data_IF_125595176930
#
_entry.id   IF_125595176930
#
_cell.length_a   1.000
_cell.length_b   1.000
_cell.length_c   1.000
_cell.angle_alpha   90.00
_cell.angle_beta   90.00
_cell.angle_gamma   90.00
#
_symmetry.space_group_name_H-M   'P 1'
#
loop_
_entity.id
_entity.type
_entity.pdbx_description
1 polymer ?
#
# COMPACT_ATOMS: atom_id res chain seq x y z
N UNK A 1 -14.06 0.12 56.74
CA UNK A 1 -14.64 0.99 56.71
C UNK A 1 -15.24 1.47 55.52
N UNK A 2 -16.42 0.96 55.66
CA UNK A 2 -17.66 1.33 54.81
C UNK A 2 -17.49 2.63 54.09
N UNK A 3 -18.10 2.83 52.85
CA UNK A 3 -19.43 3.54 52.24
C UNK A 3 -19.64 3.34 50.71
N UNK A 4 -20.44 2.73 50.62
CA UNK A 4 -21.40 2.58 49.82
C UNK A 4 -22.14 3.88 49.38
N UNK A 5 -22.57 3.67 47.99
CA UNK A 5 -23.07 4.73 47.52
C UNK A 5 -23.81 4.91 46.24
N UNK A 6 -24.74 4.54 46.04
CA UNK A 6 -26.11 4.08 45.45
C UNK A 6 -26.57 5.36 44.63
N UNK A 7 -26.78 5.12 42.95
CA UNK A 7 -27.41 6.27 42.70
C UNK A 7 -28.43 5.60 41.80
N UNK A 8 -29.87 6.38 41.90
CA UNK A 8 -31.11 6.20 41.47
C UNK A 8 -31.29 6.14 40.23
N UNK A 9 -31.58 4.97 39.40
CA UNK A 9 -32.69 5.58 37.96
C UNK A 9 -33.62 6.91 38.37
N UNK A 10 -34.34 7.31 37.33
CA UNK A 10 -35.55 7.64 36.92
C UNK A 10 -35.93 7.24 35.85
N UNK A 11 -37.04 6.34 35.68
CA UNK A 11 -38.11 6.17 34.52
C UNK A 11 -38.68 7.22 34.15
N UNK A 12 -38.92 7.80 32.68
CA UNK A 12 -39.99 8.52 32.20
C UNK A 12 -40.29 8.19 31.28
N UNK A 13 -41.69 8.39 31.61
CA UNK A 13 -43.00 7.92 30.67
C UNK A 13 -43.44 7.79 29.12
N UNK A 14 -43.78 7.29 28.47
CA UNK A 14 -44.46 7.57 27.40
C UNK A 14 -45.82 7.84 27.17
N UNK A 15 -46.01 9.14 26.55
CA UNK A 15 -47.17 9.89 26.37
C UNK A 15 -47.50 9.91 24.70
N UNK A 16 -48.44 8.53 24.60
CA UNK A 16 -49.35 8.43 23.21
C UNK A 16 -50.16 9.47 22.86
N UNK A 17 -50.37 10.23 22.04
CA UNK A 17 -51.21 11.08 21.36
C UNK A 17 -51.93 9.93 19.87
N UNK A 18 -52.72 9.65 20.02
CA UNK A 18 -53.61 9.48 18.77
C UNK A 18 -54.63 10.30 18.13
N UNK A 19 -53.96 10.74 16.83
CA UNK A 19 -54.87 11.61 16.03
C UNK A 19 -55.44 11.08 15.05
N UNK A 20 -56.42 11.02 14.73
CA UNK A 20 -56.94 10.70 13.00
C UNK A 20 -57.48 12.00 12.74
N UNK A 21 -57.10 12.38 11.69
CA UNK A 21 -58.01 13.01 10.72
C UNK A 21 -57.61 12.14 9.24
N UNK A 22 -58.64 12.31 8.56
CA UNK A 22 -59.33 12.36 7.36
C UNK A 22 -58.87 12.93 5.61
N UNK A 23 -58.77 12.14 4.81
CA UNK A 23 -58.60 12.30 3.24
C UNK A 23 -58.28 13.55 2.69
N UNK A 24 -57.41 13.18 2.35
CA UNK A 24 -57.52 13.68 0.52
C UNK A 24 -56.77 13.22 -0.11
N UNK A 25 -57.26 12.93 -1.43
CA UNK A 25 -56.05 12.88 -2.01
C UNK A 25 -55.44 13.72 -3.27
N UNK A 26 -54.24 13.55 -3.61
CA UNK A 26 -53.53 13.76 -4.56
C UNK A 26 -51.89 13.31 -5.28
N UNK A 27 -52.18 12.26 -5.53
CA UNK A 27 -50.86 12.39 -7.00
C UNK A 27 -49.10 12.36 -6.27
N UNK A 28 -49.21 11.04 -6.40
CA UNK A 28 -48.31 10.28 -6.05
C UNK A 28 -47.11 10.55 -7.31
N UNK A 29 -46.28 11.35 -6.84
CA UNK A 29 -44.73 11.82 -7.40
C UNK A 29 -44.06 10.48 -7.01
N UNK A 30 -43.72 9.47 -7.81
CA UNK A 30 -42.64 8.72 -7.65
C UNK A 30 -41.31 9.19 -7.73
N UNK A 31 -40.72 9.57 -6.31
CA UNK A 31 -39.18 9.83 -6.43
C UNK A 31 -38.77 8.84 -5.88
N UNK A 32 -38.37 8.04 -7.34
CA UNK A 32 -36.96 7.11 -7.96
C UNK A 32 -35.91 7.66 -7.18
N UNK A 33 -35.77 8.08 -5.74
CA UNK A 33 -34.56 7.95 -5.40
C UNK A 33 -33.97 6.75 -5.04
N UNK A 34 -33.52 6.51 -6.78
CA UNK A 34 -32.30 5.41 -6.80
C UNK A 34 -31.02 5.68 -5.93
N UNK A 35 -30.83 5.48 -4.64
CA UNK A 35 -29.58 5.51 -3.79
C UNK A 35 -28.67 4.91 -4.73
N UNK A 36 -27.52 5.64 -5.47
CA UNK A 36 -26.48 5.22 -6.66
C UNK A 36 -25.56 4.92 -5.11
N UNK A 37 -25.86 3.93 -4.10
CA UNK A 37 -24.34 4.09 -3.32
C UNK A 37 -23.05 4.15 -4.52
N UNK A 38 -22.44 5.30 -4.33
CA UNK A 38 -21.40 5.38 -4.79
C UNK A 38 -20.32 4.68 -4.37
N UNK A 39 -20.02 3.63 -5.34
CA UNK A 39 -19.17 2.58 -5.05
C UNK A 39 -17.86 3.32 -4.80
N UNK A 40 -17.27 3.33 -3.76
CA UNK A 40 -15.74 4.06 -3.59
C UNK A 40 -14.89 3.33 -3.98
N UNK A 41 -14.18 4.36 -5.04
CA UNK A 41 -12.50 3.73 -6.09
C UNK A 41 -11.75 2.72 -5.09
N UNK A 42 -11.66 1.57 -5.57
CA UNK A 42 -10.33 0.46 -4.87
C UNK A 42 -8.91 1.62 -4.56
N UNK A 43 -8.76 2.30 -5.36
CA UNK A 43 -7.46 2.87 -5.33
C UNK A 43 -7.82 4.28 -5.24
N UNK A 44 -7.39 5.59 -4.18
CA UNK A 44 -7.68 6.90 -4.36
C UNK A 44 -6.26 7.36 -4.08
N UNK A 45 -6.25 8.31 -5.57
CA UNK A 45 -4.64 9.01 -6.20
C UNK A 45 -5.23 10.70 -5.69
N UNK A 46 -3.92 10.83 -5.26
CA UNK A 46 -3.78 11.89 -4.99
C UNK A 46 -2.20 12.78 -6.26
N UNK A 47 -2.90 13.15 -7.04
CA UNK A 47 -2.21 13.80 -8.03
C UNK A 47 -1.53 15.20 -8.25
N UNK A 48 -1.89 15.61 -6.74
CA UNK A 48 -1.50 17.07 -6.00
C UNK A 48 -0.21 17.47 -6.71
N UNK A 49 -0.02 18.16 -7.43
CA UNK A 49 1.25 18.78 -8.20
C UNK A 49 2.14 19.39 -7.59
N UNK A 50 1.57 19.85 -5.82
CA UNK A 50 1.97 20.41 -5.45
C UNK A 50 3.49 20.07 -4.77
N UNK A 51 3.65 19.33 -4.70
CA UNK A 51 4.77 18.34 -4.48
C UNK A 51 5.72 17.45 -5.48
N UNK A 52 5.67 17.44 -6.60
CA UNK A 52 5.56 16.71 -8.12
C UNK A 52 5.70 15.33 -7.13
N UNK A 53 4.94 14.65 -6.72
CA UNK A 53 4.51 13.22 -6.45
C UNK A 53 3.03 13.05 -6.83
N UNK A 54 3.09 11.41 -7.18
CA UNK A 54 1.68 11.10 -7.27
C UNK A 54 1.48 9.77 -6.07
N UNK A 55 0.74 9.89 -5.70
CA UNK A 55 0.05 8.85 -4.39
C UNK A 55 -1.12 8.14 -4.54
N UNK A 56 -0.91 7.17 -4.02
CA UNK A 56 -1.74 5.79 -4.79
C UNK A 56 -2.24 5.39 -2.97
N UNK A 57 -3.34 5.41 -3.00
CA UNK A 57 -3.87 4.97 -1.46
C UNK A 57 -4.69 3.53 -1.63
N UNK A 58 -4.24 2.38 -2.41
CA UNK A 58 -5.36 1.18 -2.33
C UNK A 58 -5.96 0.97 -0.52
N UNK A 59 -7.10 0.38 -1.08
CA UNK A 59 -8.20 -0.03 -0.34
C UNK A 59 -8.09 -1.43 -0.21
N UNK A 60 -7.57 -2.38 0.81
CA UNK A 60 -7.18 -3.23 0.85
C UNK A 60 -7.54 -4.24 1.83
N UNK A 61 -7.39 -5.59 1.90
CA UNK A 61 -7.62 -6.20 2.76
C UNK A 61 -6.25 -7.12 3.13
N UNK A 62 -5.74 -7.42 2.39
CA UNK A 62 -4.71 -8.12 2.32
C UNK A 62 -3.57 -7.48 1.50
N UNK A 63 -2.03 -7.81 1.73
CA UNK A 63 -1.21 -7.38 0.82
C UNK A 63 0.07 -9.07 0.92
N UNK A 64 0.06 -8.87 -0.28
CA UNK A 64 1.43 -9.93 -0.40
C UNK A 64 2.90 -9.63 -1.99
N UNK A 65 3.78 -10.39 -1.21
CA UNK A 65 5.00 -10.27 -2.08
C UNK A 65 4.49 -11.70 -3.03
N UNK A 66 4.27 -11.24 -4.27
CA UNK A 66 4.15 -12.34 -5.57
C UNK A 66 5.51 -12.24 -5.75
N UNK A 67 5.91 -13.72 -5.88
CA UNK A 67 7.08 -14.02 -6.90
C UNK A 67 6.87 -14.90 -8.06
N UNK A 68 8.25 -14.92 -9.03
CA UNK A 68 8.39 -15.70 -9.79
C UNK A 68 7.50 -15.67 -11.13
N UNK A 69 6.19 -15.45 -10.92
CA UNK A 69 5.64 -14.62 -11.97
C UNK A 69 5.02 -13.50 -11.92
N UNK A 70 4.67 -12.31 -12.87
CA UNK A 70 3.73 -11.53 -12.69
C UNK A 70 2.72 -11.21 -12.59
N UNK A 71 2.00 -10.38 -11.61
CA UNK A 71 0.60 -10.94 -11.14
C UNK A 71 -0.28 -10.78 -12.59
N UNK A 72 -1.52 -11.26 -12.51
CA UNK A 72 -2.60 -11.13 -13.75
C UNK A 72 -3.35 -9.98 -13.68
N UNK A 73 -3.73 -9.28 -14.51
CA UNK A 73 -4.47 -7.90 -14.72
C UNK A 73 -6.05 -8.85 -14.49
N UNK A 74 -5.56 -10.05 -15.42
CA UNK A 74 -7.15 -10.82 -15.03
C UNK A 74 -7.68 -11.05 -13.53
N UNK A 75 -6.51 -11.02 -12.47
CA UNK A 75 -7.33 -11.08 -11.37
C UNK A 75 -7.88 -10.25 -10.86
N UNK A 76 -9.60 -10.36 -11.07
CA UNK A 76 -10.18 -9.32 -10.65
C UNK A 76 -9.81 -8.50 -8.54
N UNK A 77 -9.36 -9.94 -7.95
CA UNK A 77 -9.26 -9.44 -6.48
C UNK A 77 -7.87 -8.21 -6.35
N UNK A 78 -7.14 -8.14 -7.36
CA UNK A 78 -6.12 -7.19 -6.99
C UNK A 78 -6.29 -5.42 -7.62
N UNK A 79 -5.88 -5.53 -6.16
CA UNK A 79 -6.47 -3.17 -6.39
C UNK A 79 -5.37 -2.73 -7.13
N UNK A 80 -4.41 -3.10 -6.55
CA UNK A 80 -2.87 -2.27 -7.10
C UNK A 80 -1.77 -3.40 -7.04
N UNK A 81 -1.11 -3.32 -8.22
CA UNK A 81 0.26 -3.71 -8.30
C UNK A 81 1.11 -3.22 -8.78
N UNK A 82 2.67 -3.70 -7.97
CA UNK A 82 4.40 -2.73 -8.09
C UNK A 82 4.99 -3.77 -8.21
N UNK A 83 6.25 -3.38 -8.91
CA UNK A 83 7.64 -4.30 -9.04
C UNK A 83 7.62 -3.55 -7.27
N UNK A 84 8.45 -4.47 -6.82
CA UNK A 84 8.69 -4.21 -5.26
C UNK A 84 10.61 -4.21 -5.12
N UNK A 85 11.08 -5.22 -4.46
CA UNK A 85 12.77 -5.15 -4.36
C UNK A 85 13.36 -5.43 -5.53
N UNK A 86 14.68 -5.16 -5.54
CA UNK A 86 15.40 -4.98 -6.63
C UNK A 86 15.49 -6.37 -7.54
N UNK A 87 15.23 -7.12 -8.98
CA UNK A 87 15.98 -7.84 -9.39
C UNK A 87 17.71 -7.69 -9.58
N UNK A 88 18.31 -9.03 -8.71
CA UNK A 88 19.92 -9.01 -8.86
C UNK A 88 20.32 -8.68 -10.38
N UNK A 89 19.99 -10.15 -10.86
CA UNK A 89 20.74 -9.84 -12.44
C UNK A 89 19.28 -10.29 -13.39
N UNK A 90 19.86 -10.28 -14.36
CA UNK A 90 19.22 -10.55 -15.39
C UNK A 90 19.12 -12.46 -16.13
N UNK A 91 18.09 -12.84 -15.13
CA UNK A 91 18.20 -14.06 -15.41
C UNK A 91 16.93 -14.74 -16.20
N UNK A 92 17.33 -15.91 -17.07
CA UNK A 92 15.76 -16.12 -18.15
C UNK A 92 14.97 -17.15 -17.20
N UNK A 93 15.78 -17.90 -15.70
CA UNK A 93 15.18 -18.41 -14.95
C UNK A 93 14.67 -17.88 -13.82
N UNK A 94 13.85 -17.85 -13.19
CA UNK A 94 13.40 -17.42 -11.37
C UNK A 94 14.25 -17.98 -10.71
N UNK A 95 14.74 -17.58 -9.41
CA UNK A 95 15.62 -17.72 -8.52
C UNK A 95 15.21 -16.86 -7.00
N UNK A 96 14.44 -17.49 -6.27
CA UNK A 96 14.66 -16.94 -5.02
C UNK A 96 15.78 -15.38 -4.35
N UNK A 97 17.22 -16.33 -4.99
CA UNK A 97 18.09 -15.64 -4.29
C UNK A 97 19.21 -14.63 -5.72
N UNK A 98 17.78 -14.40 -6.72
CA UNK A 98 18.10 -13.52 -7.56
C UNK A 98 17.02 -11.61 -7.37
N UNK A 99 16.64 -12.05 -6.03
CA UNK A 99 15.93 -11.13 -5.49
C UNK A 99 16.63 -10.19 -4.30
N UNK A 100 17.02 -9.08 -4.63
CA UNK A 100 18.37 -8.23 -3.13
C UNK A 100 17.50 -8.28 -2.05
N UNK A 101 18.03 -8.84 -0.99
CA UNK A 101 17.65 -8.41 0.09
C UNK A 101 16.79 -9.91 1.00
N UNK A 102 16.60 -10.16 1.67
CA UNK A 102 16.06 -11.86 1.89
C UNK A 102 14.58 -11.14 2.02
N UNK A 103 13.35 -11.76 2.03
CA UNK A 103 12.22 -11.81 1.84
C UNK A 103 11.28 -13.07 2.50
N UNK A 104 10.21 -12.66 2.35
CA UNK A 104 8.85 -13.71 2.76
C UNK A 104 7.92 -13.54 1.85
N UNK A 105 7.25 -14.65 1.03
CA UNK A 105 6.13 -14.77 0.34
C UNK A 105 5.53 -16.06 0.47
N UNK A 106 4.49 -16.14 0.47
CA UNK A 106 3.48 -16.97 0.85
C UNK A 106 4.11 -17.24 2.25
N UNK A 107 4.22 -16.75 3.38
CA UNK A 107 4.10 -17.25 4.82
C UNK A 107 5.79 -17.89 4.61
N UNK A 108 6.48 -17.85 3.82
CA UNK A 108 8.03 -18.41 3.60
C UNK A 108 8.77 -17.63 3.59
N UNK A 109 10.05 -17.82 4.48
CA UNK A 109 11.30 -17.13 4.30
C UNK A 109 11.87 -17.53 3.35
N UNK A 110 12.80 -16.51 2.39
CA UNK A 110 13.98 -17.15 1.32
C UNK A 110 15.08 -16.13 1.65
N UNK A 111 16.37 -16.85 1.45
CA UNK A 111 17.47 -15.15 1.31
C UNK A 111 17.46 -15.30 -0.04
N UNK A 112 17.59 -14.03 -0.14
CA UNK A 112 17.73 -12.95 -1.41
C UNK A 112 19.88 -12.80 -1.74
N UNK A 113 19.60 -12.23 -2.60
CA UNK A 113 21.20 -11.62 -3.16
C UNK A 113 21.01 -10.47 -1.57
N UNK A 114 22.87 -10.75 -2.03
CA UNK A 114 23.52 -9.36 -1.04
C UNK A 114 23.28 -8.37 -1.88
N UNK A 115 22.54 -7.04 -1.27
CA UNK A 115 22.46 -5.65 -1.73
C UNK A 115 23.24 -5.00 -0.42
N UNK A 116 23.92 -4.16 -0.98
CA UNK A 116 24.83 -3.08 -0.18
C UNK A 116 23.86 -1.85 0.38
N UNK A 117 22.85 -2.25 -0.30
CA UNK A 117 22.08 -0.60 -0.24
C UNK A 117 20.39 -0.88 0.37
N UNK A 118 20.71 -2.55 0.81
CA UNK A 118 19.43 -2.88 1.75
C UNK A 118 19.83 -2.26 3.61
N UNK A 119 18.70 -1.30 3.67
CA UNK A 119 19.20 -1.03 4.94
C UNK A 119 17.94 -0.82 5.95
N UNK A 120 17.06 -1.48 5.21
CA UNK A 120 15.36 -1.97 6.30
C UNK A 120 15.01 -2.70 5.71
N UNK A 121 13.45 -3.03 6.14
CA UNK A 121 12.62 -3.90 5.81
C UNK A 121 11.23 -3.57 6.17
N UNK A 122 10.27 -3.85 5.28
CA UNK A 122 8.86 -3.73 5.26
C UNK A 122 8.44 -5.30 5.58
N UNK A 123 7.22 -5.49 6.27
CA UNK A 123 6.82 -6.02 6.78
C UNK A 123 5.02 -5.75 6.81
N UNK A 124 4.44 -6.92 6.32
CA UNK A 124 3.05 -7.52 6.77
C UNK A 124 2.57 -8.59 7.25
N UNK A 125 1.65 -8.23 8.37
CA UNK A 125 1.41 -9.48 8.80
C UNK A 125 -0.08 -9.67 8.59
N UNK A 126 -0.43 -11.02 9.09
CA UNK A 126 -1.44 -11.69 8.62
C UNK A 126 -2.92 -11.53 9.75
N UNK A 127 -2.72 -10.59 10.19
CA UNK A 127 -3.35 -10.03 11.37
C UNK A 127 -3.70 -8.45 10.80
N UNK A 128 -3.58 -7.70 10.03
CA UNK A 128 -3.65 -6.58 9.26
C UNK A 128 -2.66 -5.78 9.58
N UNK A 129 -1.68 -5.88 10.39
CA UNK A 129 -0.54 -4.99 10.97
C UNK A 129 0.43 -4.77 10.03
N UNK A 130 1.74 -4.03 10.24
CA UNK A 130 2.69 -3.67 9.38
C UNK A 130 3.82 -3.33 10.08
N UNK A 131 4.99 -3.45 9.85
CA UNK A 131 5.65 -2.98 10.55
C UNK A 131 7.19 -2.07 9.74
N UNK A 132 7.70 -1.25 9.86
CA UNK A 132 9.04 -0.74 8.96
C UNK A 132 10.30 -0.88 9.83
N UNK A 133 11.26 -1.35 9.30
CA UNK A 133 12.40 -1.28 10.27
C UNK A 133 13.47 -0.87 9.40
N UNK A 134 14.61 0.30 10.38
CA UNK A 134 15.50 0.93 9.75
C UNK A 134 16.94 -0.54 10.97
N UNK A 135 17.55 -0.67 9.88
CA UNK A 135 18.77 -1.59 10.30
C UNK A 135 18.48 -3.41 10.08
N UNK A 136 18.90 -4.23 10.75
CA UNK A 136 19.36 -5.16 10.99
C UNK A 136 17.50 -5.81 10.97
N UNK A 137 16.77 -6.71 10.14
CA UNK A 137 15.70 -7.20 9.96
C UNK A 137 15.54 -8.21 10.16
N UNK A 138 16.68 -9.60 10.12
CA UNK A 138 16.27 -10.98 9.81
C UNK A 138 14.92 -11.40 11.37
N UNK A 139 14.96 -11.10 12.08
CA UNK A 139 13.86 -11.05 13.55
C UNK A 139 12.77 -10.71 13.01
N UNK A 140 12.58 -9.30 12.72
CA UNK A 140 10.90 -9.18 12.04
C UNK A 140 10.47 -10.20 10.47
N UNK A 141 11.49 -10.63 9.71
CA UNK A 141 11.27 -11.41 8.71
C UNK A 141 10.97 -12.79 9.21
N UNK A 142 11.39 -13.48 10.22
CA UNK A 142 11.30 -14.64 10.35
C UNK A 142 9.80 -14.43 11.33
N UNK A 143 9.78 -13.21 12.47
CA UNK A 143 8.06 -13.60 13.00
C UNK A 143 6.90 -13.32 11.72
N UNK A 144 7.57 -12.48 10.68
CA UNK A 144 6.48 -12.23 10.18
C UNK A 144 6.49 -13.83 8.77
N UNK A 145 6.85 -14.35 8.59
CA UNK A 145 7.42 -15.72 7.99
C UNK A 145 6.13 -16.35 8.70
N UNK A 146 6.72 -16.31 10.49
CA UNK A 146 5.50 -17.46 11.60
C UNK A 146 4.69 -17.14 11.41
N UNK A 147 3.92 -16.34 11.46
CA UNK A 147 2.67 -15.02 11.29
C UNK A 147 2.13 -15.26 9.79
N UNK A 148 2.48 -15.97 8.99
CA UNK A 148 1.63 -16.32 7.06
C UNK A 148 1.60 -15.36 7.13
N UNK A 149 2.76 -14.21 7.43
CA UNK A 149 2.77 -12.80 6.53
C UNK A 149 3.72 -12.63 4.88
N UNK A 150 3.86 -11.51 4.83
CA UNK A 150 4.62 -11.00 3.88
C UNK A 150 5.77 -9.93 4.30
N UNK A 151 6.61 -9.63 3.56
CA UNK A 151 7.87 -8.47 3.61
C UNK A 151 9.32 -9.03 3.10
N UNK A 152 10.24 -7.91 2.56
CA UNK A 152 11.12 -7.99 2.05
C UNK A 152 11.60 -6.78 2.50
N UNK A 153 13.32 -7.11 2.39
CA UNK A 153 14.29 -5.80 2.73
C UNK A 153 14.67 -4.86 1.66
N UNK A 154 14.64 -4.05 1.72
CA UNK A 154 15.36 -2.79 0.94
C UNK A 154 15.86 -1.42 1.94
N UNK A 155 16.28 -0.38 1.18
CA UNK A 155 16.47 0.71 1.66
C UNK A 155 15.35 1.60 2.19
N UNK A 156 15.68 1.91 3.40
CA UNK A 156 14.80 2.80 3.60
C UNK A 156 15.00 4.32 3.65
N UNK A 157 14.28 5.69 3.27
CA UNK A 157 14.69 6.12 2.77
C UNK A 157 13.41 7.46 4.04
N UNK A 158 12.96 6.83 4.57
CA UNK A 158 12.62 8.11 5.57
C UNK A 158 12.12 7.17 6.50
N UNK A 159 12.21 6.80 8.21
CA UNK A 159 11.84 6.68 9.18
C UNK A 159 11.42 7.03 10.44
N UNK A 160 10.29 6.85 11.14
CA UNK A 160 9.70 7.65 11.95
C UNK A 160 9.62 9.06 12.18
N UNK A 161 9.61 9.39 10.33
CA UNK A 161 9.55 10.83 9.66
C UNK A 161 10.83 11.40 9.79
N UNK A 162 11.73 10.71 10.18
CA UNK A 162 12.99 11.01 9.81
C UNK A 162 13.81 10.56 8.94
N UNK A 163 14.53 11.83 7.95
CA UNK A 163 15.38 10.95 6.47
C UNK A 163 16.78 10.53 7.22
N UNK A 164 16.50 9.02 6.40
CA UNK A 164 18.08 7.96 6.60
C UNK A 164 18.87 8.67 5.61
N UNK A 165 20.07 8.91 6.18
CA UNK A 165 21.19 8.97 4.94
C UNK A 165 21.06 8.26 3.91
N UNK A 166 20.71 9.19 2.75
CA UNK A 166 20.81 9.08 1.55
C UNK A 166 21.40 7.73 0.84
N UNK A 167 21.28 6.46 0.44
CA UNK A 167 21.72 6.36 -1.03
C UNK A 167 22.24 7.16 -2.28
N UNK A 168 23.17 6.87 -2.34
CA UNK A 168 23.90 7.57 -3.86
C UNK A 168 23.34 6.82 -4.81
N UNK A 169 22.50 8.15 -5.85
CA UNK A 169 22.26 7.48 -6.82
C UNK A 169 22.69 8.85 -7.71
N UNK A 170 23.56 8.54 -8.85
CA UNK A 170 23.59 9.36 -9.86
C UNK A 170 22.32 9.18 -11.15
N UNK A 171 22.52 10.66 -11.60
CA UNK A 171 21.68 11.07 -12.57
C UNK A 171 20.08 11.60 -12.91
N UNK A 172 19.04 11.48 -12.95
CA UNK A 172 18.08 11.72 -12.80
C UNK A 172 16.90 10.65 -13.44
N UNK A 173 16.19 10.13 -12.62
CA UNK A 173 15.25 8.61 -12.74
C UNK A 173 14.12 8.74 -11.64
N UNK A 174 12.62 7.87 -12.52
CA UNK A 174 11.62 7.90 -11.80
C UNK A 174 12.12 6.94 -10.62
N UNK A 175 11.10 7.36 -9.77
CA UNK A 175 11.21 7.08 -8.09
C UNK A 175 10.09 6.65 -7.35
N UNK A 176 9.93 5.12 -6.74
CA UNK A 176 8.89 5.13 -6.17
C UNK A 176 9.08 4.65 -4.88
N UNK A 177 8.29 4.51 -3.72
CA UNK A 177 8.39 4.30 -2.71
C UNK A 177 7.02 3.85 -1.88
N UNK A 178 7.65 2.63 -1.09
CA UNK A 178 6.20 1.90 0.13
C UNK A 178 5.99 3.37 1.11
N UNK A 179 4.93 3.95 1.21
CA UNK A 179 5.01 5.05 2.22
C UNK A 179 4.04 4.47 3.65
N UNK A 180 4.36 4.68 4.63
CA UNK A 180 3.32 4.87 5.86
C UNK A 180 2.67 6.72 6.10
N UNK A 181 2.01 6.82 5.99
CA UNK A 181 1.42 8.70 6.32
C UNK A 181 -0.51 8.40 6.49
N UNK A 182 -0.24 8.96 7.80
CA UNK A 182 -1.45 9.03 8.97
C UNK A 182 -2.13 7.94 9.07
N UNK A 183 -1.16 6.75 9.63
CA UNK A 183 -1.45 5.29 9.48
C UNK A 183 -2.38 4.72 8.31
N UNK A 184 -1.69 5.46 7.12
CA UNK A 184 -2.28 4.39 5.98
C UNK A 184 -0.80 4.09 5.38
N UNK A 185 -1.01 2.76 4.33
CA UNK A 185 0.07 2.63 3.69
C UNK A 185 -0.74 3.64 1.97
N UNK A 186 0.46 3.81 1.55
CA UNK A 186 0.04 4.26 -0.11
C UNK A 186 1.66 3.87 -0.75
N UNK A 187 1.43 3.96 -1.97
CA UNK A 187 2.71 3.86 -2.73
C UNK A 187 2.54 5.41 -3.45
N UNK A 188 3.96 5.60 -3.65
CA UNK A 188 4.60 7.59 -3.83
C UNK A 188 5.57 7.33 -5.07
N UNK A 189 4.89 7.89 -5.97
CA UNK A 189 6.05 7.48 -7.20
C UNK A 189 6.12 9.15 -7.39
N UNK A 190 7.80 9.54 -8.12
CA UNK A 190 7.85 10.95 -8.78
C UNK A 190 7.10 10.51 -9.83
N UNK A 191 6.64 11.96 -10.20
CA UNK A 191 5.63 12.44 -11.67
C UNK A 191 7.01 12.39 -12.62
N UNK A 192 8.21 12.63 -12.48
CA UNK A 192 9.06 13.45 -13.81
C UNK A 192 10.12 12.57 -12.55
N UNK A 193 11.26 12.45 -13.64
CA UNK A 193 12.90 12.28 -13.81
C UNK A 193 13.22 13.61 -12.99
N UNK A 194 13.35 12.65 -11.89
CA UNK A 194 14.50 13.92 -10.91
C UNK A 194 15.43 13.48 -10.07
N UNK A 195 16.32 13.74 -9.61
CA UNK A 195 17.41 13.29 -8.71
C UNK A 195 16.96 12.52 -7.72
N UNK A 196 18.21 12.07 -7.07
CA UNK A 196 17.61 11.07 -5.79
C UNK A 196 17.17 11.95 -4.53
N UNK A 197 18.35 13.42 -4.32
CA UNK A 197 18.34 14.11 -3.12
C UNK A 197 16.92 14.50 -3.68
N UNK A 198 16.41 15.45 -4.69
CA UNK A 198 15.15 16.27 -5.18
C UNK A 198 14.10 15.39 -4.66
N UNK A 199 14.07 14.28 -4.55
CA UNK A 199 13.24 12.62 -4.28
C UNK A 199 12.90 13.04 -3.04
N UNK A 200 13.97 12.97 -2.32
CA UNK A 200 13.94 13.11 -0.82
C UNK A 200 13.09 13.97 -0.32
N UNK A 201 13.76 15.29 -0.91
CA UNK A 201 13.34 16.09 -0.45
C UNK A 201 11.53 16.72 -0.42
N UNK A 202 11.29 15.92 -1.78
CA UNK A 202 9.61 15.74 -2.07
C UNK A 202 9.01 14.76 -1.23
N UNK A 203 9.47 13.65 -0.53
CA UNK A 203 8.96 13.18 0.40
C UNK A 203 8.96 13.73 1.82
N UNK A 204 9.76 14.19 1.79
CA UNK A 204 10.28 15.19 3.52
C UNK A 204 9.04 15.95 3.33
N UNK A 205 8.81 17.08 2.07
CA UNK A 205 7.68 17.46 2.27
C UNK A 205 6.25 17.03 2.25
N UNK A 206 5.85 16.02 1.80
CA UNK A 206 4.61 14.68 2.00
C UNK A 206 4.90 14.51 3.15
N UNK A 207 5.56 14.30 4.37
CA UNK A 207 6.01 13.68 5.33
C UNK A 207 5.17 12.60 6.02
N UNK A 208 5.39 11.68 4.87
CA UNK A 208 5.78 10.12 5.68
C UNK A 208 6.24 9.58 7.06
N UNK A 209 5.66 8.98 7.99
CA UNK A 209 6.22 8.43 8.77
C UNK A 209 6.95 7.51 8.41
N UNK A 210 7.05 6.73 7.50
CA UNK A 210 7.86 5.50 6.80
C UNK A 210 8.06 5.86 5.40
N UNK A 211 9.16 5.17 4.99
CA UNK A 211 9.42 5.51 3.19
C UNK A 211 10.55 4.61 3.22
N UNK A 212 10.07 3.47 2.53
CA UNK A 212 11.21 2.06 1.94
C UNK A 212 10.78 2.38 0.40
N UNK A 213 12.18 2.50 0.08
CA UNK A 213 12.35 2.36 -2.15
C UNK A 213 11.60 1.09 -2.76
N UNK A 214 11.23 1.75 -3.51
CA UNK A 214 10.69 0.27 -4.51
C UNK A 214 11.70 0.40 -5.81
N UNK A 215 11.39 -1.01 -6.31
CA UNK A 215 11.99 -0.53 -7.38
C UNK A 215 11.14 0.17 -8.93
N UNK A 216 12.01 0.61 -9.32
CA UNK A 216 11.78 1.70 -10.62
C UNK A 216 12.77 1.85 -11.58
N UNK A 217 13.28 0.97 -11.84
CA UNK A 217 14.74 1.38 -12.91
C UNK A 217 14.00 0.81 -14.24
N UNK A 218 15.00 1.45 -15.43
CA UNK A 218 14.19 1.52 -16.52
C UNK A 218 13.80 0.16 -17.09
N UNK A 219 12.35 -0.59 -17.52
CA UNK A 219 12.24 -2.19 -17.31
C UNK A 219 11.85 -2.24 -16.37
N UNK A 220 11.67 -2.00 -14.63
CA UNK A 220 11.79 -2.36 -13.47
C UNK A 220 10.50 -1.95 -13.00
N UNK A 221 9.44 -0.84 -13.84
CA UNK A 221 8.73 0.25 -13.25
C UNK A 221 7.40 -0.08 -13.28
N UNK A 222 6.90 -1.60 -13.97
CA UNK A 222 5.38 -2.18 -14.61
C UNK A 222 4.87 -2.01 -13.17
N UNK A 223 3.58 -1.34 -13.46
CA UNK A 223 2.61 -1.04 -12.39
C UNK A 223 1.39 -0.60 -12.54
N UNK A 224 0.45 -0.93 -12.42
CA UNK A 224 -1.16 -0.96 -12.38
C UNK A 224 -2.04 -0.97 -11.22
N UNK A 225 -3.04 -0.44 -11.46
CA UNK A 225 -4.53 0.02 -10.19
C UNK A 225 -5.70 -0.37 -11.09
N UNK A 226 -6.65 -1.03 -10.28
CA UNK A 226 -7.90 -0.90 -10.78
C UNK A 226 -8.64 0.07 -10.01
N UNK A 227 -9.54 0.29 -10.95
CA UNK A 227 -10.80 1.16 -10.83
C UNK A 227 -11.96 0.52 -10.22
N UNK A 228 -13.10 1.19 -9.50
CA UNK A 228 -14.50 0.31 -9.00
C UNK A 228 -15.61 -0.01 -10.28
N UNK A 229 -15.22 0.07 -11.34
CA UNK A 229 -15.80 -0.54 -12.51
C UNK A 229 -15.01 -1.53 -13.11
N UNK A 230 -13.85 -1.99 -11.89
CA UNK A 230 -12.85 -3.38 -12.32
C UNK A 230 -12.01 -2.61 -13.46
N UNK A 231 -11.67 -1.69 -14.27
CA UNK A 231 -10.73 -1.22 -15.21
C UNK A 231 -9.38 -1.51 -14.86
N UNK A 232 -8.91 -2.20 -15.40
CA UNK A 232 -7.12 -1.66 -15.29
C UNK A 232 -6.42 -0.41 -16.01
N UNK A 233 -6.06 0.23 -14.67
CA UNK A 233 -5.01 1.65 -15.03
C UNK A 233 -3.35 1.31 -15.26
N UNK A 234 -2.76 1.18 -16.26
CA UNK A 234 -1.57 0.85 -16.26
C UNK A 234 -0.75 2.50 -15.79
N UNK A 235 -0.39 2.11 -14.69
CA UNK A 235 0.48 3.48 -14.09
C UNK A 235 2.14 3.48 -15.24
N UNK A 236 2.51 2.44 -15.68
CA UNK A 236 4.27 1.94 -16.21
C UNK A 236 3.75 1.17 -17.09
N UNK A 237 3.41 0.99 -18.20
CA UNK A 237 3.12 -0.11 -19.20
C UNK A 237 4.51 -1.12 -19.11
N UNK A 238 4.09 -2.27 -19.64
CA UNK A 238 5.12 -3.14 -19.71
C UNK A 238 6.20 -3.62 -20.71
N UNK A 239 7.40 -3.37 -19.75
CA UNK A 239 9.03 -2.73 -20.80
C UNK A 239 9.51 -4.05 -21.28
N UNK A 240 10.64 -4.46 -22.65
CA UNK A 240 10.88 -5.24 -22.62
C UNK A 240 11.73 -5.93 -21.43
N UNK A 241 12.19 -5.21 -19.76
CA UNK A 241 12.91 -5.91 -18.84
C UNK A 241 12.01 -6.46 -18.23
N UNK A 242 11.08 -6.08 -18.43
CA UNK A 242 9.71 -6.34 -17.32
C UNK A 242 9.77 -7.83 -16.97
N UNK A 243 10.10 -8.67 -18.24
CA UNK A 243 10.28 -10.31 -18.16
C UNK A 243 11.44 -11.02 -16.87
N UNK A 244 12.15 -9.88 -16.50
CA UNK A 244 13.64 -10.73 -15.75
C UNK A 244 12.99 -9.88 -14.27
N UNK A 245 12.04 -8.74 -14.38
CA UNK A 245 11.58 -9.21 -13.20
C UNK A 245 11.14 -9.96 -11.56
N UNK A 246 11.14 -10.25 -11.22
CA UNK A 246 11.30 -11.23 -10.10
C UNK A 246 10.15 -11.02 -8.56
N UNK A 247 9.45 -9.78 -8.77
CA UNK A 247 8.75 -9.83 -7.37
C UNK A 247 8.17 -8.71 -7.44
N UNK A 248 6.33 -8.84 -7.22
CA UNK A 248 5.69 -7.64 -6.81
C UNK A 248 5.06 -7.25 -5.58
N UNK A 249 5.09 -6.36 -5.02
CA UNK A 249 3.75 -5.67 -3.89
C UNK A 249 2.73 -5.41 -4.80
N UNK A 250 1.81 -6.78 -4.11
CA UNK A 250 0.18 -6.63 -4.83
C UNK A 250 -0.99 -6.60 -3.37
N UNK A 251 -1.57 -5.64 -3.45
CA UNK A 251 -2.40 -5.41 -2.72
C UNK A 251 -4.30 -5.95 -3.38
N UNK A 252 -4.56 -6.90 -2.55
CA UNK A 252 -6.15 -7.39 -2.54
C UNK A 252 -6.93 -7.10 -1.76
N UNK A 253 -8.49 -7.04 -2.69
CA UNK A 253 -9.53 -6.70 -2.02
C UNK A 253 -9.70 -7.44 -0.83
#
# INVERSE_FOLDING_TARGET
MRKNLHYLFPVLAVLLFVGCNTGDKSQQAMDNNENVSQQMSPVTIDDSTVNGLVVYYPEFSCIDLVCEKMPSQEDTNIVFCAEAAFTHELLDEFAHSNIDGDHVSGGKRYTGAKCKDNSGAFAWFSDSTWEFVNGEYSELLDSVAAAGGMGFGQAIIIHDGESIQPLWREGVNQYRALCEKDGRLCIVDSRDEVSYEQFVEMLEAFGPRHALYMDMGAGWNHSWWRDSDGKVHEIHPIAEKSRYCTNWITFYK
#
